data_IF_985663887688
#
_entry.id   IF_985663887688
#
_cell.length_a   1.000
_cell.length_b   1.000
_cell.length_c   1.000
_cell.angle_alpha   90.00
_cell.angle_beta   90.00
_cell.angle_gamma   90.00
#
_symmetry.space_group_name_H-M   'P 1'
#
loop_
_entity.id
_entity.type
_entity.pdbx_description
1 polymer ?
#
# COMPACT_ATOMS: atom_id res chain seq x y z
N UNK A 1 -1.01 7.40 10.60
CA UNK A 1 -2.50 7.97 10.13
C UNK A 1 -3.31 7.97 11.11
N UNK A 2 -4.76 8.91 11.25
CA UNK A 2 -5.94 9.09 11.99
C UNK A 2 -6.41 7.89 11.21
N UNK A 3 -6.37 6.75 12.06
CA UNK A 3 -8.16 6.10 11.68
C UNK A 3 -9.16 7.22 12.08
N UNK A 4 -10.02 7.57 11.02
CA UNK A 4 -10.94 8.17 10.99
C UNK A 4 -12.35 7.06 11.30
N UNK A 5 -12.11 6.64 13.01
CA UNK A 5 -13.32 5.33 12.99
C UNK A 5 -14.57 6.20 12.68
N UNK A 6 -15.28 5.09 11.95
CA UNK A 6 -16.28 5.68 11.10
C UNK A 6 -17.45 4.56 12.29
N UNK A 7 -18.29 5.97 12.63
CA UNK A 7 -19.52 5.60 13.83
C UNK A 7 -20.24 5.00 12.95
N UNK A 8 -20.94 4.08 12.92
CA UNK A 8 -21.73 3.94 11.94
C UNK A 8 -23.14 3.90 12.69
N UNK A 9 -23.39 4.04 13.88
CA UNK A 9 -24.77 4.46 14.60
C UNK A 9 -24.58 5.79 14.26
N UNK A 10 -24.02 6.99 14.43
CA UNK A 10 -23.78 8.13 14.41
C UNK A 10 -24.42 8.74 12.71
N UNK A 11 -23.87 7.28 11.87
CA UNK A 11 -23.69 8.08 10.47
C UNK A 11 -25.03 7.51 10.02
N UNK A 12 -25.63 6.19 10.20
CA UNK A 12 -27.04 5.51 10.52
C UNK A 12 -28.27 6.80 10.94
N UNK A 13 -27.99 7.18 12.06
CA UNK A 13 -28.97 8.13 12.55
C UNK A 13 -28.64 9.62 11.54
N UNK A 14 -27.64 9.94 11.17
CA UNK A 14 -27.61 11.44 9.95
C UNK A 14 -28.30 11.28 9.05
N UNK A 15 -28.29 9.89 8.65
CA UNK A 15 -29.08 9.26 7.56
C UNK A 15 -30.29 9.05 7.68
N UNK A 16 -31.16 9.05 8.58
CA UNK A 16 -32.65 9.03 9.24
C UNK A 16 -32.90 9.94 9.35
N UNK A 17 -32.31 11.18 9.19
CA UNK A 17 -32.33 13.02 9.99
C UNK A 17 -32.51 13.45 8.14
N UNK A 18 -31.57 12.71 7.44
CA UNK A 18 -31.64 13.32 5.98
C UNK A 18 -32.87 12.79 5.60
N UNK A 19 -33.70 11.95 5.56
CA UNK A 19 -35.21 11.63 5.52
C UNK A 19 -34.75 10.04 4.59
N UNK A 20 -33.76 9.23 4.90
CA UNK A 20 -33.79 7.70 4.10
C UNK A 20 -34.42 6.90 5.20
N UNK A 21 -35.12 5.99 4.50
CA UNK A 21 -35.74 5.00 5.17
C UNK A 21 -35.06 4.12 5.98
N UNK A 22 -35.55 4.11 7.55
CA UNK A 22 -34.26 3.37 8.16
C UNK A 22 -33.33 1.34 7.29
N UNK A 23 -33.83 1.12 6.34
CA UNK A 23 -33.34 0.06 5.65
C UNK A 23 -32.37 0.54 4.96
N UNK A 24 -32.65 1.74 4.12
CA UNK A 24 -31.50 1.98 3.55
C UNK A 24 -30.75 2.88 4.10
N UNK A 25 -30.76 3.41 4.71
CA UNK A 25 -29.82 4.32 5.90
C UNK A 25 -28.45 3.04 6.21
N UNK A 26 -29.06 1.89 7.04
CA UNK A 26 -28.26 1.11 7.20
C UNK A 26 -27.52 0.40 5.79
N UNK A 27 -28.44 0.09 4.74
CA UNK A 27 -27.68 -0.27 3.90
C UNK A 27 -26.31 0.32 2.93
N UNK A 28 -26.27 2.03 2.75
CA UNK A 28 -25.48 2.56 3.04
C UNK A 28 -24.18 2.65 3.87
N UNK A 29 -24.49 2.30 5.40
CA UNK A 29 -23.65 2.40 6.05
C UNK A 29 -22.70 1.21 5.99
N UNK A 30 -23.51 -0.09 5.82
CA UNK A 30 -22.89 -1.55 5.39
C UNK A 30 -22.33 -1.77 4.27
N UNK A 31 -22.89 -0.90 3.06
CA UNK A 31 -22.03 -0.72 2.14
C UNK A 31 -20.21 -0.41 1.92
N UNK A 32 -20.58 0.72 2.95
CA UNK A 32 -19.34 1.36 3.26
C UNK A 32 -18.66 1.27 4.39
N UNK A 33 -18.82 0.42 5.47
CA UNK A 33 -18.15 -0.51 6.26
C UNK A 33 -17.24 -1.39 4.99
N UNK A 34 -17.92 -2.76 4.33
CA UNK A 34 -17.56 -3.22 3.52
C UNK A 34 -16.14 -2.55 2.80
N UNK A 35 -16.53 -1.63 2.21
CA UNK A 35 -15.28 -0.91 1.37
C UNK A 35 -14.43 -0.83 1.95
N UNK A 36 -14.42 -0.47 3.61
CA UNK A 36 -13.20 0.17 3.99
C UNK A 36 -12.08 -1.55 4.68
N UNK A 37 -13.51 -2.77 4.50
CA UNK A 37 -12.14 -3.77 4.98
C UNK A 37 -11.50 -3.72 4.12
N UNK A 38 -11.56 -3.91 2.59
CA UNK A 38 -10.43 -4.26 1.66
C UNK A 38 -9.66 -3.50 1.43
N UNK A 39 -8.91 -2.03 2.05
CA UNK A 39 -8.23 -0.95 1.72
C UNK A 39 -7.21 -1.37 2.50
N UNK A 40 -6.23 -1.19 1.39
CA UNK A 40 -4.55 -1.41 1.57
C UNK A 40 -4.47 -0.24 2.05
N UNK A 41 -3.45 -0.24 3.65
CA UNK A 41 -3.17 1.02 4.41
C UNK A 41 -1.76 1.39 3.50
N UNK A 42 -1.68 2.61 4.01
CA UNK A 42 -0.12 3.37 3.11
C UNK A 42 0.76 3.09 4.29
N UNK A 43 0.97 2.37 4.86
CA UNK A 43 1.89 1.50 5.95
C UNK A 43 2.26 0.06 5.07
N UNK A 44 1.18 -0.48 5.15
CA UNK A 44 1.58 -1.99 4.28
C UNK A 44 1.86 -1.92 3.05
N UNK A 45 1.33 -0.92 2.09
CA UNK A 45 2.25 -0.28 0.99
C UNK A 45 3.89 0.28 0.95
N UNK A 46 4.12 0.83 1.74
CA UNK A 46 5.13 1.59 2.41
C UNK A 46 6.37 0.11 2.51
N UNK A 47 6.22 -0.09 3.51
CA UNK A 47 6.65 -1.49 4.05
C UNK A 47 6.71 -2.56 2.87
N UNK A 48 5.92 -2.65 1.95
CA UNK A 48 6.18 -3.85 0.91
C UNK A 48 6.99 -3.02 -0.29
N UNK A 49 6.97 -1.79 -0.46
CA UNK A 49 7.98 -0.89 -1.27
C UNK A 49 9.14 -1.07 -0.44
N UNK A 50 9.71 -0.70 0.43
CA UNK A 50 10.81 -0.99 1.55
C UNK A 50 11.78 -1.94 0.95
N UNK A 51 10.81 -3.72 1.23
CA UNK A 51 10.96 -4.64 0.43
C UNK A 51 11.87 -4.54 -0.69
N UNK A 52 10.65 -4.05 -1.81
CA UNK A 52 11.75 -4.00 -3.07
C UNK A 52 12.51 -3.47 -3.46
N UNK A 53 12.74 -2.31 -2.33
CA UNK A 53 14.18 -0.93 -2.83
C UNK A 53 14.96 -1.80 -2.20
N UNK A 54 15.07 -1.89 -1.01
CA UNK A 54 16.39 -2.99 -0.61
C UNK A 54 16.97 -4.16 -1.60
N UNK A 55 15.72 -4.79 -1.71
CA UNK A 55 16.33 -5.80 -2.84
C UNK A 55 16.71 -5.48 -4.18
N UNK A 56 16.01 -4.27 -4.78
CA UNK A 56 16.88 -3.52 -5.52
C UNK A 56 18.04 -3.21 -5.70
N UNK A 57 18.61 -2.45 -4.23
CA UNK A 57 19.44 -1.87 -4.60
C UNK A 57 20.56 -2.64 -4.39
N UNK A 58 20.66 -4.14 -3.60
CA UNK A 58 21.42 -5.08 -3.65
C UNK A 58 21.21 -5.79 -4.57
N UNK A 59 20.56 -5.34 -5.46
CA UNK A 59 20.62 -6.24 -7.02
C UNK A 59 21.41 -4.92 -7.92
N UNK A 60 21.55 -3.52 -7.49
CA UNK A 60 22.53 -2.95 -8.39
C UNK A 60 23.85 -3.34 -8.09
N UNK A 61 24.59 -3.47 -6.69
CA UNK A 61 25.18 -3.42 -6.12
C UNK A 61 26.13 -4.63 -6.61
N UNK A 62 25.46 -5.62 -6.64
CA UNK A 62 25.86 -7.09 -7.23
C UNK A 62 26.08 -7.15 -8.63
N UNK A 63 25.34 -6.05 -9.60
CA UNK A 63 25.67 -6.18 -11.40
C UNK A 63 26.50 -4.98 -11.44
N UNK A 64 26.63 -4.11 -10.21
CA UNK A 64 27.60 -3.28 -10.32
C UNK A 64 29.30 -4.05 -10.08
N UNK A 65 29.37 -4.80 -9.19
CA UNK A 65 30.53 -5.77 -9.16
C UNK A 65 30.67 -7.12 -10.15
N UNK A 66 29.93 -7.58 -10.76
CA UNK A 66 29.46 -8.52 -11.95
C UNK A 66 30.46 -7.33 -13.00
N UNK A 67 29.99 -6.05 -13.12
CA UNK A 67 30.92 -5.49 -14.53
C UNK A 67 31.85 -5.10 -14.18
N UNK A 68 32.42 -4.43 -13.23
CA UNK A 68 33.91 -4.33 -12.22
C UNK A 68 34.40 -5.52 -12.71
N UNK A 69 34.05 -6.77 -12.42
CA UNK A 69 34.80 -8.21 -12.57
C UNK A 69 35.19 -8.27 -14.09
N UNK A 70 34.39 -8.28 -14.82
CA UNK A 70 34.39 -8.55 -16.28
C UNK A 70 35.13 -7.47 -16.72
N UNK A 71 35.34 -6.32 -16.81
CA UNK A 71 36.13 -5.23 -17.06
C UNK A 71 37.43 -5.55 -16.19
N UNK A 72 37.72 -5.59 -15.56
CA UNK A 72 39.01 -6.24 -14.53
C UNK A 72 39.66 -7.38 -15.61
N UNK A 73 38.81 -8.47 -15.74
CA UNK A 73 39.30 -9.39 -16.94
C UNK A 73 39.84 -8.92 -17.94
N UNK A 74 38.72 -8.20 -18.68
CA UNK A 74 39.18 -7.70 -20.13
C UNK A 74 40.97 -6.97 -20.07
N UNK A 75 40.84 -6.13 -18.98
CA UNK A 75 41.70 -5.17 -18.87
C UNK A 75 42.93 -6.00 -18.59
N UNK A 76 43.06 -7.34 -17.95
CA UNK A 76 44.08 -8.48 -17.74
C UNK A 76 44.50 -9.04 -19.14
N UNK A 77 43.15 -9.39 -19.74
CA UNK A 77 43.66 -9.76 -21.35
C UNK A 77 43.82 -9.36 -22.23
N UNK A 78 43.76 -7.96 -22.22
CA UNK A 78 44.25 -6.94 -23.39
C UNK A 78 46.14 -6.27 -22.78
N UNK A 79 46.48 -6.49 -21.65
CA UNK A 79 47.16 -5.58 -21.11
C UNK A 79 47.85 -7.16 -20.87
#
# INVERSE_FOLDING_TARGET
MATVTFDTLELVDKLKTAGFAPEQAEAVVRAIGTAQDELVTKANLEQALASIRTDLTLLKWMMGAVLAGIVSLIIKALL
#
